data_IF_129248224410
#
_entry.id   IF_129248224410
#
_cell.length_a   1.000
_cell.length_b   1.000
_cell.length_c   1.000
_cell.angle_alpha   90.00
_cell.angle_beta   90.00
_cell.angle_gamma   90.00
#
_symmetry.space_group_name_H-M   'P 1'
#
loop_
_entity.id
_entity.type
_entity.pdbx_description
1 polymer ?
#
# COMPACT_ATOMS: atom_id res chain seq x y z
N UNK A 1 5.38 -2.21 15.65
CA UNK A 1 3.84 -1.57 15.66
C UNK A 1 2.78 -1.74 17.12
N UNK A 2 2.42 -0.76 17.17
CA UNK A 2 1.36 -1.38 18.29
C UNK A 2 0.40 -2.10 17.63
N UNK A 3 0.17 -3.28 17.89
CA UNK A 3 -0.91 -4.31 17.37
C UNK A 3 -2.22 -3.58 17.56
N UNK A 4 -2.85 -2.58 17.72
CA UNK A 4 -4.00 -2.18 18.19
C UNK A 4 -4.00 -1.28 17.24
N UNK A 5 -3.25 -0.35 16.45
CA UNK A 5 -3.26 0.68 16.01
C UNK A 5 -4.05 -0.37 14.70
N UNK A 6 -5.86 1.03 14.64
CA UNK A 6 -6.64 0.51 13.44
C UNK A 6 -6.04 1.25 12.27
N UNK A 7 -6.28 -0.07 12.03
CA UNK A 7 -5.93 0.05 9.77
C UNK A 7 -7.05 1.11 8.91
N UNK A 8 -6.33 2.20 8.32
CA UNK A 8 -7.42 3.16 7.44
C UNK A 8 -6.21 2.93 6.44
N UNK A 9 -7.57 2.91 5.14
CA UNK A 9 -7.13 2.49 4.15
C UNK A 9 -7.80 3.32 2.71
N UNK A 10 -7.14 3.65 1.87
CA UNK A 10 -7.67 4.13 0.38
C UNK A 10 -7.24 3.02 -0.42
N UNK A 11 -8.06 3.48 -1.75
CA UNK A 11 -7.73 1.89 -2.90
C UNK A 11 -7.75 2.64 -4.10
N UNK A 12 -6.67 2.67 -4.84
CA UNK A 12 -6.47 2.97 -6.43
C UNK A 12 -6.31 2.16 -7.29
N UNK A 13 -6.43 2.25 -8.92
CA UNK A 13 -5.67 1.33 -9.94
C UNK A 13 -6.73 -0.04 -9.63
N UNK A 14 -7.72 -0.21 -8.87
CA UNK A 14 -8.63 -1.68 -8.85
C UNK A 14 -9.25 -2.07 -10.12
N UNK A 15 -9.55 -2.77 -10.70
CA UNK A 15 -10.63 -3.40 -11.29
C UNK A 15 -11.65 -3.48 -10.44
N UNK A 16 -13.00 -3.54 -10.92
CA UNK A 16 -14.57 -3.61 -10.82
C UNK A 16 -14.78 -4.82 -9.67
N UNK A 17 -14.42 -6.37 -10.16
CA UNK A 17 -14.46 -7.36 -9.53
C UNK A 17 -13.61 -7.15 -8.57
N UNK A 18 -12.21 -6.71 -7.84
CA UNK A 18 -11.06 -6.45 -6.93
C UNK A 18 -12.26 -5.32 -5.90
N UNK A 19 -13.04 -4.40 -6.25
CA UNK A 19 -13.96 -3.82 -5.00
C UNK A 19 -14.68 -5.15 -4.65
N UNK A 20 -14.93 -5.74 -5.35
CA UNK A 20 -16.11 -7.05 -4.22
C UNK A 20 -15.21 -7.62 -3.21
N UNK A 21 -14.11 -7.62 -3.60
CA UNK A 21 -12.73 -8.26 -2.15
C UNK A 21 -12.52 -7.14 -1.28
N UNK A 22 -12.09 -5.89 -1.70
CA UNK A 22 -12.33 -5.03 -0.48
C UNK A 22 -13.15 -4.43 0.46
N UNK A 23 -15.10 -5.14 -0.21
CA UNK A 23 -16.14 -5.29 1.11
C UNK A 23 -16.05 -5.94 1.37
N UNK A 24 -15.83 -7.58 1.03
CA UNK A 24 -15.63 -8.29 2.02
C UNK A 24 -14.45 -8.48 3.06
N UNK A 25 -13.83 -7.96 2.60
CA UNK A 25 -12.72 -7.26 3.78
C UNK A 25 -13.01 -6.88 4.65
N UNK A 26 -13.76 -5.43 4.05
CA UNK A 26 -14.28 -4.29 5.46
C UNK A 26 -15.17 -5.18 6.31
N UNK A 27 -16.16 -5.97 5.75
CA UNK A 27 -17.10 -6.64 6.10
C UNK A 27 -16.38 -7.81 7.34
N UNK A 28 -15.42 -8.46 6.86
CA UNK A 28 -14.89 -9.61 8.16
C UNK A 28 -13.86 -8.65 9.14
N UNK A 29 -13.88 -7.54 8.87
CA UNK A 29 -12.59 -6.74 9.96
C UNK A 29 -12.96 -5.46 10.18
N UNK A 30 -14.45 -5.07 9.87
CA UNK A 30 -14.76 -3.90 10.43
C UNK A 30 -14.64 -3.06 11.54
N UNK A 31 -14.25 -4.42 12.84
CA UNK A 31 -13.77 -3.90 13.95
C UNK A 31 -12.49 -2.93 14.06
N UNK A 32 -11.60 -3.40 12.87
CA UNK A 32 -10.13 -2.90 13.31
C UNK A 32 -9.83 -2.21 11.92
N UNK A 33 -10.40 -1.79 11.08
CA UNK A 33 -10.12 -1.45 9.24
C UNK A 33 -11.01 -0.75 9.01
N UNK A 34 -11.02 0.74 8.62
CA UNK A 34 -12.20 1.40 7.75
C UNK A 34 -11.22 1.73 6.56
N UNK A 35 -12.18 2.40 5.85
CA UNK A 35 -11.70 2.72 4.53
C UNK A 35 -12.41 4.10 4.37
N UNK A 36 -10.98 4.50 3.55
CA UNK A 36 -11.11 6.24 3.09
C UNK A 36 -11.03 6.07 1.53
N UNK A 37 -11.96 7.37 0.91
CA UNK A 37 -12.49 8.09 0.13
C UNK A 37 -10.28 8.76 -0.54
N UNK A 38 -9.87 9.11 0.32
CA UNK A 38 -8.68 9.89 -0.08
C UNK A 38 -7.63 9.70 0.65
N UNK A 39 -6.54 9.78 0.23
CA UNK A 39 -5.25 9.93 1.19
C UNK A 39 -5.76 11.18 2.14
N UNK A 40 -5.73 10.78 3.30
CA UNK A 40 -5.64 12.11 4.42
C UNK A 40 -4.62 11.66 5.90
N UNK A 41 -4.88 12.66 6.80
CA UNK A 41 -3.66 12.85 8.20
C UNK A 41 -4.33 11.00 9.09
N UNK A 42 -5.09 10.54 8.61
CA UNK A 42 -5.92 9.13 9.19
C UNK A 42 -5.44 8.01 8.09
N UNK A 43 -5.27 8.41 6.80
CA UNK A 43 -5.00 7.13 6.20
C UNK A 43 -3.51 6.50 6.43
N UNK A 44 -3.84 5.14 6.45
CA UNK A 44 -2.12 4.22 6.90
C UNK A 44 -1.86 3.55 6.14
N UNK A 45 -2.69 3.15 5.10
CA UNK A 45 -2.64 2.24 4.07
C UNK A 45 -3.12 2.75 2.78
N UNK A 46 -2.30 2.37 1.70
CA UNK A 46 -2.87 2.49 -0.18
C UNK A 46 -2.78 1.21 -0.34
N UNK A 47 -4.29 0.64 -0.92
CA UNK A 47 -3.89 -0.68 -1.51
C UNK A 47 -4.19 -0.15 -3.13
N UNK A 48 -3.60 -1.13 -3.88
CA UNK A 48 -3.49 -0.62 -5.55
C UNK A 48 -2.80 -2.35 -6.23
N UNK A 49 -2.90 -1.92 -7.59
CA UNK A 49 -2.63 -3.53 -7.91
C UNK A 49 -0.91 -3.58 -8.52
N UNK A 50 -0.57 -4.64 -8.19
CA UNK A 50 0.63 -4.41 -8.63
C UNK A 50 1.20 -5.13 -10.76
N UNK A 51 1.81 -4.99 -11.09
CA UNK A 51 2.06 -5.76 -12.40
C UNK A 51 2.60 -7.09 -12.04
N UNK A 52 1.54 -8.32 -12.72
CA UNK A 52 2.33 -9.56 -12.86
C UNK A 52 2.81 -10.25 -11.59
N UNK A 53 2.58 -9.69 -10.38
CA UNK A 53 3.39 -10.27 -8.96
C UNK A 53 4.80 -9.72 -8.36
N UNK A 54 5.24 -8.32 -9.10
CA UNK A 54 6.10 -7.73 -9.59
C UNK A 54 6.44 -6.95 -7.74
N UNK A 55 5.22 -6.45 -7.03
CA UNK A 55 5.30 -5.44 -6.35
C UNK A 55 5.20 -4.04 -7.02
N UNK A 56 5.87 -3.50 -8.26
CA UNK A 56 5.72 -2.65 -9.02
C UNK A 56 4.45 -2.09 -9.10
N UNK A 57 3.69 -0.94 -8.94
CA UNK A 57 2.07 -0.46 -9.19
C UNK A 57 2.21 0.54 -10.41
N UNK A 58 0.78 0.56 -11.20
CA UNK A 58 0.85 1.62 -11.93
C UNK A 58 0.56 2.87 -11.36
N UNK A 59 1.18 3.70 -11.46
CA UNK A 59 1.84 5.29 -11.09
C UNK A 59 -0.14 5.88 -11.21
N UNK A 60 -0.22 6.63 -10.15
CA UNK A 60 -1.74 7.43 -9.79
C UNK A 60 -0.91 8.98 -8.91
N UNK A 61 -2.42 9.36 -9.04
CA UNK A 61 -1.78 10.35 -8.31
C UNK A 61 -1.95 10.25 -6.83
N UNK A 62 -3.31 9.57 -6.46
CA UNK A 62 -3.39 8.94 -5.15
C UNK A 62 -1.96 7.84 -3.95
N UNK A 63 -0.96 7.21 -5.41
CA UNK A 63 0.28 6.46 -5.06
C UNK A 63 0.81 7.77 -4.38
N UNK A 64 1.28 8.78 -5.39
CA UNK A 64 2.16 9.89 -4.75
C UNK A 64 1.85 10.30 -3.75
N UNK A 65 0.73 10.83 -3.51
CA UNK A 65 0.28 11.29 -1.96
C UNK A 65 0.27 10.34 -1.01
N UNK A 66 0.11 9.35 -1.31
CA UNK A 66 0.33 7.98 -0.12
C UNK A 66 1.70 8.22 0.23
N UNK A 67 2.70 8.38 -1.26
CA UNK A 67 3.98 7.88 -0.45
C UNK A 67 4.74 9.13 0.50
N UNK A 68 4.12 10.80 -0.19
CA UNK A 68 4.37 12.02 0.52
C UNK A 68 3.89 12.18 1.68
N UNK A 69 2.61 11.30 2.33
CA UNK A 69 1.88 10.74 3.93
C UNK A 69 2.54 10.32 4.41
N UNK A 70 3.65 9.29 3.68
CA UNK A 70 4.49 8.18 4.39
C UNK A 70 2.86 6.99 4.83
N UNK A 71 1.74 6.73 3.73
CA UNK A 71 1.24 5.45 4.17
C UNK A 71 1.90 4.47 3.41
N UNK A 72 1.59 3.35 4.18
CA UNK A 72 1.93 1.98 3.81
C UNK A 72 1.44 1.75 2.33
N UNK A 73 2.35 1.31 1.07
CA UNK A 73 2.01 1.33 0.33
C UNK A 73 1.92 -0.46 -0.57
N UNK A 74 0.59 -0.91 -0.50
CA UNK A 74 0.31 -2.70 -0.43
C UNK A 74 -0.40 -2.92 -1.83
N UNK A 75 0.44 -3.92 -2.30
CA UNK A 75 -0.28 -4.71 -3.54
C UNK A 75 -2.09 -5.26 -3.27
N UNK A 76 -2.58 -5.02 -3.90
CA UNK A 76 -4.30 -6.14 -3.77
C UNK A 76 -4.24 -7.59 -3.08
N UNK A 77 -2.80 -7.87 -3.59
CA UNK A 77 -2.87 -10.02 -2.96
C UNK A 77 -2.56 -9.32 -1.02
N UNK A 78 -2.75 -8.43 -0.71
CA UNK A 78 -2.33 -8.54 0.36
C UNK A 78 -3.98 -8.73 1.02
N UNK A 79 -4.42 -8.22 0.49
CA UNK A 79 -6.13 -8.30 0.99
C UNK A 79 -6.91 -9.75 0.40
N UNK A 80 -6.58 -10.52 -0.48
CA UNK A 80 -6.66 -11.92 -0.79
C UNK A 80 -6.74 -12.86 0.10
N UNK A 81 -4.89 -13.04 0.66
CA UNK A 81 -4.52 -13.75 1.43
C UNK A 81 -4.90 -13.35 3.04
N UNK A 82 -5.28 -11.90 2.94
CA UNK A 82 -6.08 -11.23 4.85
C UNK A 82 -7.47 -12.59 5.10
N UNK A 83 -8.25 -12.49 3.68
CA UNK A 83 -9.43 -13.19 3.51
C UNK A 83 -9.22 -14.92 3.70
N UNK A 84 -8.35 -14.80 2.53
CA UNK A 84 -8.40 -16.81 2.73
C UNK A 84 -7.45 -16.85 3.61
N UNK A 85 -6.71 -16.80 4.43
CA UNK A 85 -6.11 -17.32 6.02
C UNK A 85 -6.67 -16.48 6.71
N UNK A 86 -8.26 -16.31 6.91
CA UNK A 86 -8.84 -15.42 7.97
C UNK A 86 -8.05 -15.02 9.17
N UNK A 87 -6.94 -13.69 8.64
CA UNK A 87 -6.34 -13.23 9.77
C UNK A 87 -5.83 -11.78 8.79
N UNK A 88 -5.31 -11.19 9.75
CA UNK A 88 -4.58 -9.58 8.60
C UNK A 88 -3.37 -10.48 9.13
N UNK A 89 -2.82 -10.88 8.18
CA UNK A 89 -1.00 -11.20 7.75
C UNK A 89 -0.43 -9.96 7.54
N UNK A 90 0.86 -10.23 7.63
CA UNK A 90 2.50 -8.95 7.47
C UNK A 90 2.08 -8.00 6.29
N UNK A 91 1.77 -6.86 6.19
CA UNK A 91 1.51 -6.37 5.40
C UNK A 91 3.07 -6.01 4.01
N UNK A 92 4.35 -5.99 4.71
CA UNK A 92 5.91 -5.64 4.48
C UNK A 92 5.71 -6.69 3.55
N UNK A 93 5.40 -7.91 3.24
CA UNK A 93 5.57 -8.70 1.82
C UNK A 93 4.86 -8.54 0.73
N UNK A 94 4.07 -7.67 1.16
CA UNK A 94 3.34 -6.50 -0.23
C UNK A 94 3.31 -5.59 -0.53
N UNK A 95 4.34 -5.19 0.06
CA UNK A 95 5.28 -3.37 0.18
C UNK A 95 5.28 -3.01 -1.43
N UNK A 96 4.88 -2.04 -1.93
CA UNK A 96 4.92 -1.73 -3.59
C UNK A 96 6.34 -1.14 -3.12
N UNK A 97 7.35 -1.89 -3.72
CA UNK A 97 8.79 -1.10 -4.22
C UNK A 97 9.20 -0.12 -5.50
N UNK A 98 7.95 -0.22 -6.09
CA UNK A 98 8.50 1.20 -7.22
C UNK A 98 7.13 1.11 -7.59
N UNK A 99 7.39 1.81 -9.17
CA UNK A 99 6.08 1.86 -9.93
C UNK A 99 6.15 1.44 -11.34
N UNK A 100 5.31 1.21 -12.23
CA UNK A 100 5.68 0.57 -13.60
C UNK A 100 6.33 1.53 -14.50
N UNK A 101 6.68 2.90 -14.43
CA UNK A 101 7.47 4.01 -15.29
C UNK A 101 8.68 3.33 -14.95
N UNK A 102 8.81 2.59 -13.77
CA UNK A 102 10.58 2.54 -13.56
C UNK A 102 11.56 1.30 -14.33
N UNK A 103 10.69 1.10 -15.14
CA UNK A 103 11.39 0.20 -16.55
C UNK A 103 11.54 1.00 -17.45
N UNK A 104 11.23 2.23 -17.44
CA UNK A 104 11.98 3.30 -18.86
C UNK A 104 13.07 3.92 -18.04
N UNK A 105 13.45 3.79 -16.90
CA UNK A 105 14.70 4.73 -16.13
C UNK A 105 15.57 3.98 -15.66
N UNK A 106 16.56 3.50 -16.38
CA UNK A 106 18.14 3.36 -15.86
C UNK A 106 18.10 4.18 -15.04
N UNK A 107 18.30 3.87 -13.42
CA UNK A 107 19.48 4.39 -12.60
C UNK A 107 18.65 4.98 -11.25
N UNK A 108 17.82 5.21 -10.65
CA UNK A 108 17.11 4.91 -9.21
C UNK A 108 16.03 4.69 -8.78
N UNK A 109 15.32 3.92 -8.04
CA UNK A 109 14.88 4.15 -6.66
C UNK A 109 15.35 2.82 -5.80
N UNK A 110 16.13 3.18 -4.82
CA UNK A 110 16.70 2.33 -4.06
C UNK A 110 16.90 3.63 -3.31
N UNK A 111 16.35 4.12 -2.30
CA UNK A 111 16.28 5.47 -0.98
C UNK A 111 15.14 5.86 -0.80
N UNK A 112 14.42 5.14 -0.06
CA UNK A 112 13.26 5.98 1.26
C UNK A 112 13.58 4.82 2.17
N UNK A 113 13.89 4.19 2.55
CA UNK A 113 13.65 3.50 4.12
C UNK A 113 15.45 3.13 4.71
N UNK A 114 16.58 3.87 4.40
CA UNK A 114 17.79 3.82 4.47
C UNK A 114 18.30 5.40 4.31
N UNK A 115 17.88 6.19 5.75
CA UNK A 115 18.75 7.18 5.75
C UNK A 115 19.40 7.01 6.98
N UNK A 116 20.24 6.18 7.16
CA UNK A 116 21.29 6.80 8.21
C UNK A 116 22.03 7.64 8.52
N UNK A 117 21.97 7.85 9.47
CA UNK A 117 22.03 9.30 9.92
C UNK A 117 23.62 9.60 9.96
N UNK A 118 24.44 10.07 8.73
CA UNK A 118 25.60 10.85 8.62
C UNK A 118 25.73 11.61 7.32
N UNK A 119 26.64 12.64 7.92
CA UNK A 119 27.09 13.33 6.66
C UNK A 119 26.34 14.33 5.57
N UNK A 120 26.40 15.83 6.08
CA UNK A 120 26.62 16.73 6.20
C UNK A 120 27.35 17.11 4.96
N UNK A 121 26.77 18.75 4.50
CA UNK A 121 27.49 19.67 3.41
C UNK A 121 26.50 19.43 2.05
N UNK A 122 25.93 19.94 1.52
CA UNK A 122 25.86 21.80 1.53
C UNK A 122 24.55 21.93 1.34
#
# INVERSE_FOLDING_TARGET
RDANKPIVFSVTCLERYQLHTVDEFLRQYSSRVTQTASINSEATHLITNDDKHTLHSPLSMKLMEAIADHCFCVSYRWLVDCIKYDRIVDESAYEIEGDNTDYHFQGGQKRSHSIDKRQSLF
#
